data_IF_398659186935
#
_entry.id   IF_398659186935
#
_cell.length_a   1.000
_cell.length_b   1.000
_cell.length_c   1.000
_cell.angle_alpha   90.00
_cell.angle_beta   90.00
_cell.angle_gamma   90.00
#
_symmetry.space_group_name_H-M   'P 1'
#
loop_
_entity.id
_entity.type
_entity.pdbx_description
1 polymer ?
#
# COMPACT_ATOMS: atom_id res chain seq x y z
N UNK A 1 0.63 14.70 23.67
CA UNK A 1 0.25 16.35 22.98
C UNK A 1 -1.23 16.47 23.21
N UNK A 2 -1.31 17.51 23.82
CA UNK A 2 -2.38 18.38 24.27
C UNK A 2 -3.54 18.23 22.90
N UNK A 3 -4.84 18.21 22.92
CA UNK A 3 -5.84 18.08 21.97
C UNK A 3 -5.66 19.37 20.76
N UNK A 4 -5.33 20.38 21.60
CA UNK A 4 -5.77 21.43 20.88
C UNK A 4 -4.40 22.07 19.95
N UNK A 5 -3.14 21.62 19.90
CA UNK A 5 -2.09 21.53 19.27
C UNK A 5 -2.37 20.17 18.27
N UNK A 6 -3.03 19.26 18.30
CA UNK A 6 -3.33 18.03 17.97
C UNK A 6 -4.27 18.71 16.41
N UNK A 7 -5.37 19.50 17.04
CA UNK A 7 -5.97 20.36 15.81
C UNK A 7 -5.36 21.25 14.85
N UNK A 8 -4.68 22.20 15.91
CA UNK A 8 -3.44 23.25 14.96
C UNK A 8 -3.17 22.01 13.93
N UNK A 9 -2.19 21.07 14.66
CA UNK A 9 -1.22 20.29 13.44
C UNK A 9 -2.56 19.63 12.24
N UNK A 10 -3.71 19.54 12.62
CA UNK A 10 -4.60 18.78 11.05
C UNK A 10 -4.65 19.69 10.40
N UNK A 11 -5.02 21.04 10.42
CA UNK A 11 -4.77 22.16 9.53
C UNK A 11 -3.82 22.05 8.86
N UNK A 12 -2.02 21.95 9.02
CA UNK A 12 -1.40 21.82 7.87
C UNK A 12 -1.12 20.56 7.20
N UNK A 13 -2.56 19.29 7.84
CA UNK A 13 -2.19 17.96 6.83
C UNK A 13 -3.41 17.41 6.12
N UNK A 14 -2.58 16.76 5.28
CA UNK A 14 -3.36 16.79 4.14
C UNK A 14 -4.85 15.69 4.17
N UNK A 15 -5.84 15.03 3.46
CA UNK A 15 -6.73 14.09 3.97
C UNK A 15 -6.10 12.48 4.59
N UNK A 16 -5.24 12.39 3.83
CA UNK A 16 -4.46 11.36 3.72
C UNK A 16 -3.62 11.33 4.96
N UNK A 17 -2.69 12.23 4.84
CA UNK A 17 -1.67 12.40 6.35
C UNK A 17 -2.53 11.98 7.47
N UNK A 18 -3.76 13.17 7.88
CA UNK A 18 -4.72 12.91 8.63
C UNK A 18 -5.20 11.12 9.07
N UNK A 19 -5.45 10.46 8.05
CA UNK A 19 -6.05 9.23 7.81
C UNK A 19 -4.62 8.10 8.23
N UNK A 20 -3.36 8.54 7.85
CA UNK A 20 -2.39 7.94 8.14
C UNK A 20 -1.73 7.93 9.59
N UNK A 21 -1.99 9.42 10.56
CA UNK A 21 -1.64 9.98 11.48
C UNK A 21 -2.30 9.29 12.60
N UNK A 22 -4.04 9.02 12.26
CA UNK A 22 -4.91 7.88 12.92
C UNK A 22 -4.02 6.42 13.22
N UNK A 23 -3.66 5.71 12.10
CA UNK A 23 -3.42 4.61 11.60
C UNK A 23 -1.99 4.50 13.12
N UNK A 24 -1.57 5.30 13.38
CA UNK A 24 -0.51 5.23 13.66
C UNK A 24 -0.28 4.52 15.69
N UNK A 25 -1.06 5.22 16.36
CA UNK A 25 -1.05 4.91 17.60
C UNK A 25 -2.58 5.07 18.30
N UNK A 26 -3.53 4.21 18.78
CA UNK A 26 -4.49 4.00 19.69
C UNK A 26 -4.78 5.63 20.31
N UNK A 27 -4.18 6.30 20.63
CA UNK A 27 -4.13 7.88 21.46
C UNK A 27 -4.76 8.74 20.14
N UNK A 28 -4.00 8.40 18.95
CA UNK A 28 -3.98 9.51 18.35
C UNK A 28 -5.25 9.31 16.96
N UNK A 29 -5.73 7.91 17.13
CA UNK A 29 -6.73 7.42 16.52
C UNK A 29 -7.93 8.03 17.04
N UNK A 30 -7.77 7.94 18.75
CA UNK A 30 -8.99 8.50 19.15
C UNK A 30 -9.09 10.33 19.49
N UNK A 31 -7.85 11.04 19.48
CA UNK A 31 -7.72 12.35 19.35
C UNK A 31 -7.75 12.91 17.92
N UNK A 32 -7.70 12.27 17.25
CA UNK A 32 -7.30 13.30 15.63
C UNK A 32 -8.78 12.62 14.90
N UNK A 33 -9.40 13.70 14.55
CA UNK A 33 -11.09 13.79 13.86
C UNK A 33 -10.89 12.88 13.27
N UNK A 34 -12.26 12.03 12.95
CA UNK A 34 -12.28 11.27 11.60
C UNK A 34 -12.53 11.76 10.61
N UNK A 35 -11.57 11.32 9.52
CA UNK A 35 -11.71 12.58 8.34
C UNK A 35 -12.79 12.05 7.89
N UNK A 36 -14.14 12.43 7.46
CA UNK A 36 -15.51 11.50 7.14
C UNK A 36 -15.21 12.65 5.82
N UNK A 37 -15.93 11.31 4.68
CA UNK A 37 -16.34 11.75 3.69
C UNK A 37 -18.18 11.23 4.17
N UNK A 38 -19.17 11.83 4.29
CA UNK A 38 -20.42 11.67 4.57
C UNK A 38 -20.98 10.25 5.08
N UNK A 39 -21.75 10.48 6.51
CA UNK A 39 -22.14 9.80 7.37
C UNK A 39 -22.90 8.37 6.77
N UNK A 40 -22.66 7.52 5.88
CA UNK A 40 -23.90 7.34 5.06
C UNK A 40 -23.60 5.16 4.90
N UNK A 41 -22.41 4.93 4.66
CA UNK A 41 -21.40 3.46 4.65
C UNK A 41 -20.11 3.19 5.44
N UNK A 42 -20.26 2.11 5.84
CA UNK A 42 -19.18 1.49 6.35
C UNK A 42 -18.06 1.13 5.73
N UNK A 43 -17.83 2.04 4.55
CA UNK A 43 -16.68 1.63 3.62
C UNK A 43 -15.78 3.07 4.08
N UNK A 44 -14.37 2.38 3.87
CA UNK A 44 -13.24 3.13 4.42
C UNK A 44 -13.02 4.55 4.54
N UNK A 45 -13.20 5.32 4.87
CA UNK A 45 -13.31 7.02 4.60
C UNK A 45 -12.02 7.43 3.33
N UNK A 46 -11.35 6.86 3.17
CA UNK A 46 -10.08 7.01 2.11
C UNK A 46 -10.18 5.72 0.97
N UNK A 47 -9.53 6.24 0.22
CA UNK A 47 -9.40 5.82 -1.41
C UNK A 47 -8.08 5.57 -1.84
N UNK A 48 -7.53 4.80 -3.15
CA UNK A 48 -6.57 4.28 -3.14
C UNK A 48 -5.45 5.71 -3.43
N UNK A 49 -5.89 6.94 -3.93
CA UNK A 49 -4.92 7.88 -4.24
C UNK A 49 -4.89 8.29 -2.60
N UNK A 50 -5.39 8.43 -1.38
CA UNK A 50 -5.00 8.89 -0.06
C UNK A 50 -3.98 7.69 -0.04
N UNK A 51 -3.92 6.36 -0.62
CA UNK A 51 -3.11 5.25 0.23
C UNK A 51 -1.81 5.58 -0.42
N UNK A 52 -1.92 5.84 -1.87
CA UNK A 52 -0.92 6.47 -2.47
C UNK A 52 0.14 7.40 -1.93
N UNK A 53 -0.35 8.42 -1.24
CA UNK A 53 0.10 9.60 -0.76
C UNK A 53 0.63 8.75 0.48
N UNK A 54 -0.32 8.02 1.38
CA UNK A 54 0.40 7.68 2.88
C UNK A 54 1.91 6.63 2.56
N UNK A 55 1.71 5.50 1.42
CA UNK A 55 2.96 4.48 1.21
C UNK A 55 3.93 5.56 0.66
N UNK A 56 3.79 7.00 0.68
CA UNK A 56 5.56 7.56 0.88
C UNK A 56 5.93 7.50 2.36
N UNK A 57 5.08 8.08 2.95
CA UNK A 57 6.06 8.23 4.66
C UNK A 57 6.92 7.46 4.60
N UNK A 58 8.04 8.10 5.40
CA UNK A 58 9.30 7.32 5.68
C UNK A 58 8.96 5.58 6.48
N UNK A 59 8.18 5.54 7.14
CA UNK A 59 7.47 3.96 7.54
C UNK A 59 7.06 3.34 6.68
N UNK A 60 6.10 3.76 5.71
CA UNK A 60 5.87 2.87 4.66
C UNK A 60 7.57 2.41 2.86
N UNK A 61 8.19 3.68 3.12
CA UNK A 61 9.18 3.46 2.22
C UNK A 61 10.39 3.55 2.46
N UNK A 62 10.95 2.44 3.22
CA UNK A 62 11.90 1.41 3.32
C UNK A 62 12.94 1.86 2.40
N UNK A 63 13.27 1.44 0.83
CA UNK A 63 13.85 1.72 -0.30
C UNK A 63 14.77 3.17 -0.54
N UNK A 64 13.65 4.17 0.08
CA UNK A 64 14.20 5.57 0.10
C UNK A 64 15.48 5.92 0.90
N UNK A 65 15.84 4.89 2.43
CA UNK A 65 16.99 5.13 2.97
C UNK A 65 18.50 4.15 2.59
N UNK A 66 18.08 3.06 1.57
CA UNK A 66 18.90 1.84 1.52
C UNK A 66 19.63 2.68 -0.35
N UNK A 67 20.91 1.93 0.37
CA UNK A 67 22.33 2.87 -0.69
C UNK A 67 21.75 2.31 -1.90
N UNK A 68 22.10 3.10 -3.04
CA UNK A 68 22.01 3.36 -3.98
C UNK A 68 22.11 2.35 -5.29
N UNK A 69 22.88 1.36 -4.76
CA UNK A 69 23.00 -0.27 -5.34
C UNK A 69 21.86 -0.84 -5.72
N UNK A 70 20.66 -0.75 -4.75
CA UNK A 70 19.56 -2.07 -4.85
C UNK A 70 18.29 -0.84 -4.54
N UNK A 71 17.80 -0.46 -5.78
CA UNK A 71 16.49 0.18 -5.68
C UNK A 71 15.68 -0.84 -5.71
N UNK A 72 15.61 -1.97 -4.70
CA UNK A 72 14.50 -3.12 -5.10
C UNK A 72 13.63 -2.82 -3.75
N UNK A 73 12.12 -3.11 -3.78
CA UNK A 73 11.31 -2.89 -2.70
C UNK A 73 11.97 -4.41 -1.33
N UNK A 74 12.08 -3.90 -0.35
CA UNK A 74 12.67 -4.78 0.98
C UNK A 74 11.26 -5.53 1.74
N UNK A 75 10.81 -6.92 1.48
CA UNK A 75 9.96 -7.59 2.75
C UNK A 75 9.84 -6.70 3.70
N UNK A 76 8.53 -6.80 4.34
CA UNK A 76 8.64 -6.03 5.52
C UNK A 76 8.89 -4.79 5.64
N UNK A 77 10.01 -4.13 4.67
CA UNK A 77 10.97 -2.92 4.83
C UNK A 77 9.91 -1.96 4.17
N UNK A 78 9.13 -2.20 2.80
CA UNK A 78 8.18 -1.52 1.90
C UNK A 78 6.87 -1.78 1.72
N UNK A 79 6.13 -1.17 1.75
CA UNK A 79 4.89 -1.45 1.83
C UNK A 79 3.93 -0.62 0.51
N UNK A 80 3.00 -0.98 -0.16
CA UNK A 80 2.10 -0.81 -1.29
C UNK A 80 0.78 -0.66 -0.97
N UNK A 81 0.20 0.20 -1.48
CA UNK A 81 -1.12 0.07 -1.64
C UNK A 81 -1.76 -0.78 -2.73
N UNK A 82 -2.59 -1.10 -2.30
CA UNK A 82 -3.41 -2.38 -3.12
C UNK A 82 -5.29 -1.31 -3.69
N UNK A 83 -5.60 -1.50 -4.88
CA UNK A 83 -6.63 -0.58 -4.78
C UNK A 83 -7.81 -1.44 -4.73
N UNK A 84 -7.94 -2.95 -4.51
CA UNK A 84 -9.06 -3.79 -4.10
C UNK A 84 -9.17 -3.85 -3.00
N UNK A 85 -8.86 -4.41 -1.70
CA UNK A 85 -9.21 -4.43 -0.53
C UNK A 85 -8.50 -3.19 -0.17
N UNK A 86 -8.14 -1.92 -0.56
CA UNK A 86 -7.74 -0.24 0.25
C UNK A 86 -6.90 -0.50 1.40
N UNK A 87 -5.98 -1.37 1.49
CA UNK A 87 -4.91 -1.32 1.99
C UNK A 87 -3.21 -1.31 2.15
N UNK A 88 -2.77 -0.74 2.78
CA UNK A 88 -1.41 -0.46 2.45
C UNK A 88 -0.96 -2.34 3.39
N UNK A 89 0.28 -2.92 2.12
CA UNK A 89 0.75 -4.21 2.58
C UNK A 89 1.96 -4.19 2.31
N UNK A 90 2.90 -5.38 2.64
CA UNK A 90 4.05 -5.44 2.69
C UNK A 90 4.50 -5.70 1.26
N UNK A 91 5.88 -5.62 0.64
CA UNK A 91 6.49 -5.95 -0.76
C UNK A 91 6.21 -7.35 -0.30
N UNK A 92 6.27 -8.01 0.03
CA UNK A 92 6.02 -9.82 -0.17
C UNK A 92 4.85 -9.93 -0.44
N UNK A 93 3.36 -9.27 -0.33
CA UNK A 93 2.74 -9.21 -0.81
C UNK A 93 2.00 -9.00 -2.31
N UNK A 94 2.66 -8.11 -3.04
CA UNK A 94 3.05 -7.95 -4.24
C UNK A 94 4.01 -8.51 -5.13
N UNK A 95 3.21 -8.56 -6.63
CA UNK A 95 4.11 -9.09 -7.60
C UNK A 95 5.26 -7.96 -7.60
N UNK A 96 6.46 -8.74 -8.49
CA UNK A 96 7.19 -7.63 -8.67
C UNK A 96 6.90 -6.58 -9.92
N UNK A 97 5.91 -6.86 -10.84
CA UNK A 97 5.65 -6.42 -12.08
C UNK A 97 4.50 -5.02 -11.24
N UNK A 98 4.03 -5.05 -10.20
CA UNK A 98 3.03 -4.02 -9.32
C UNK A 98 4.11 -3.36 -8.47
N UNK A 99 5.49 -3.71 -8.61
CA UNK A 99 6.35 -2.83 -7.54
C UNK A 99 7.73 -1.83 -8.17
N UNK A 100 7.64 -2.20 -9.78
CA UNK A 100 8.63 -2.20 -10.34
C UNK A 100 8.17 -1.28 -11.56
N UNK A 101 8.98 -0.82 -13.04
CA UNK A 101 8.27 0.47 -13.76
C UNK A 101 7.98 1.77 -13.43
N UNK A 102 6.76 1.61 -14.08
CA UNK A 102 5.81 2.81 -14.14
C UNK A 102 5.11 2.45 -13.20
N UNK A 103 4.46 1.21 -12.40
CA UNK A 103 4.23 1.03 -11.37
C UNK A 103 4.47 1.22 -9.90
N UNK A 104 6.34 1.35 -10.03
CA UNK A 104 7.16 1.13 -8.74
C UNK A 104 7.01 2.44 -8.01
N UNK A 105 7.42 2.63 -6.64
CA UNK A 105 7.33 4.43 -6.08
C UNK A 105 8.92 4.88 -7.14
N UNK A 106 9.47 4.10 -6.89
CA UNK A 106 11.11 4.61 -7.89
C UNK A 106 11.24 4.54 -9.29
N UNK A 107 9.79 4.40 -9.90
CA UNK A 107 9.84 4.41 -11.55
C UNK A 107 8.91 5.77 -11.69
N UNK A 108 9.37 6.06 -12.89
CA UNK A 108 8.87 7.36 -13.22
C UNK A 108 7.54 7.28 -13.98
N UNK A 109 6.62 6.15 -13.42
CA UNK A 109 5.18 6.96 -13.81
C UNK A 109 4.35 7.59 -12.73
N UNK A 110 3.00 7.58 -13.36
CA UNK A 110 2.17 8.84 -13.32
C UNK A 110 1.33 7.73 -12.27
N UNK A 111 0.30 8.61 -11.15
CA UNK A 111 -0.37 8.15 -10.02
C UNK A 111 -1.38 7.12 -10.78
N UNK A 112 -1.82 7.45 -12.48
CA UNK A 112 -2.64 6.74 -13.33
C UNK A 112 -1.92 5.10 -13.07
N UNK A 113 -0.77 5.12 -13.15
CA UNK A 113 -0.21 3.52 -13.10
C UNK A 113 0.03 2.89 -12.19
N UNK A 114 0.01 3.93 -10.76
CA UNK A 114 0.37 3.19 -9.70
C UNK A 114 -1.38 2.66 -9.01
N UNK A 115 -2.44 3.43 -9.61
CA UNK A 115 -3.84 3.43 -8.98
C UNK A 115 -4.25 2.19 -9.26
N UNK A 116 -3.70 1.11 -10.20
CA UNK A 116 -3.77 -0.26 -11.08
C UNK A 116 -3.24 -1.14 -9.68
N UNK A 117 -2.58 -1.10 -8.61
CA UNK A 117 -1.86 -1.94 -7.93
C UNK A 117 -2.70 -2.71 -7.29
N UNK A 118 -2.71 -3.91 -6.91
CA UNK A 118 -3.35 -4.91 -6.66
C UNK A 118 -2.38 -5.97 -5.51
N UNK A 119 -2.96 -6.31 -4.42
CA UNK A 119 -1.65 -7.24 -3.80
C UNK A 119 -2.28 -9.31 -4.01
N UNK A 120 -1.17 -9.71 -4.32
CA UNK A 120 -1.37 -11.27 -4.37
C UNK A 120 -2.95 -11.79 -4.32
N UNK A 121 -3.13 -11.77 -2.93
CA UNK A 121 -3.98 -12.23 -2.57
C UNK A 121 -5.68 -11.47 -3.57
N UNK A 122 -5.34 -10.27 -3.26
CA UNK A 122 -6.39 -9.64 -4.09
C UNK A 122 -6.29 -10.23 -5.85
N UNK A 123 -5.27 -10.35 -6.13
CA UNK A 123 -5.05 -10.18 -7.59
C UNK A 123 -5.85 -12.03 -7.81
N UNK A 124 -5.14 -13.22 -7.34
CA UNK A 124 -5.97 -14.37 -7.03
C UNK A 124 -7.56 -14.62 -6.81
N UNK A 125 -7.98 -13.89 -5.77
CA UNK A 125 -9.39 -13.67 -5.68
C UNK A 125 -10.47 -13.24 -6.49
N UNK A 126 -9.85 -12.28 -7.13
CA UNK A 126 -10.29 -11.62 -8.40
C UNK A 126 -10.11 -11.98 -9.50
N UNK A 127 -9.17 -13.16 -9.77
CA UNK A 127 -9.12 -13.87 -11.33
C UNK A 127 -7.69 -13.15 -12.33
N UNK A 128 -7.41 -11.85 -11.38
CA UNK A 128 -6.23 -10.96 -12.01
C UNK A 128 -5.81 -11.94 -12.94
N UNK A 129 -4.89 -12.62 -12.28
CA UNK A 129 -4.05 -13.48 -12.51
C UNK A 129 -4.68 -14.86 -12.87
N UNK A 130 -4.41 -15.10 -14.38
CA UNK A 130 -4.94 -16.51 -15.05
C UNK A 130 -4.23 -17.78 -14.14
N UNK A 131 -4.86 -18.77 -14.28
CA UNK A 131 -4.07 -20.01 -13.73
C UNK A 131 -3.18 -20.73 -13.98
N UNK A 132 -2.39 -21.44 -13.39
CA UNK A 132 -0.76 -21.81 -13.91
C UNK A 132 0.23 -20.35 -14.23
N UNK A 133 -0.02 -19.08 -13.48
CA UNK A 133 0.53 -17.72 -13.79
C UNK A 133 1.72 -17.70 -12.70
N UNK A 134 2.65 -18.13 -13.26
CA UNK A 134 4.41 -18.17 -12.48
C UNK A 134 4.69 -16.71 -11.98
N UNK A 135 4.26 -16.17 -10.88
CA UNK A 135 5.12 -14.96 -10.37
C UNK A 135 6.35 -14.54 -9.97
N UNK A 136 6.89 -13.40 -9.72
CA UNK A 136 8.02 -13.26 -9.19
C UNK A 136 7.39 -12.15 -8.31
N UNK A 137 7.96 -12.24 -6.61
CA UNK A 137 7.46 -11.33 -5.71
C UNK A 137 8.67 -11.16 -4.61
N UNK A 138 8.45 -10.68 -3.81
CA UNK A 138 8.86 -10.05 -2.53
C UNK A 138 10.26 -8.51 -2.97
N UNK A 139 9.76 -8.52 -4.20
CA UNK A 139 10.82 -7.46 -4.46
C UNK A 139 12.37 -8.38 -4.77
N UNK A 140 13.39 -7.61 -3.50
CA UNK A 140 14.87 -8.32 -3.74
C UNK A 140 14.50 -9.47 -2.96
N UNK A 141 14.05 -10.30 -2.71
CA UNK A 141 14.33 -11.34 -2.25
C UNK A 141 13.88 -12.42 -3.18
N UNK A 142 13.31 -11.63 -4.26
CA UNK A 142 13.47 -12.99 -5.65
C UNK A 142 12.32 -13.89 -5.49
N UNK A 143 11.50 -14.17 -4.70
CA UNK A 143 10.65 -14.93 -4.45
C UNK A 143 9.73 -15.60 -5.70
N UNK A 144 9.37 -16.88 -6.19
CA UNK A 144 8.53 -17.25 -6.92
C UNK A 144 7.27 -17.81 -6.40
N UNK A 145 6.31 -17.62 -6.79
CA UNK A 145 5.42 -18.47 -6.21
C UNK A 145 3.81 -18.76 -7.58
N UNK A 146 3.51 -19.92 -7.67
CA UNK A 146 2.31 -20.07 -8.50
C UNK A 146 1.33 -20.19 -8.34
N UNK A 147 0.02 -19.64 -9.30
CA UNK A 147 -1.50 -20.11 -9.08
C UNK A 147 -1.81 -21.57 -9.15
N UNK A 148 -1.88 -21.93 -9.21
CA UNK A 148 -2.47 -23.50 -8.82
C UNK A 148 -3.62 -23.48 -9.71
N UNK A 149 -3.33 -24.34 -10.93
CA UNK A 149 -4.30 -24.85 -11.75
C UNK A 149 -5.52 -25.08 -11.79
N UNK A 150 -5.55 -26.10 -10.73
CA UNK A 150 -6.70 -26.79 -9.96
C UNK A 150 -7.50 -25.99 -8.99
N UNK A 151 -7.18 -25.51 -7.60
CA UNK A 151 -7.87 -25.03 -7.11
C UNK A 151 -7.51 -23.58 -7.32
N UNK A 152 -6.99 -22.52 -7.80
CA UNK A 152 -6.87 -20.96 -8.54
C UNK A 152 -5.90 -20.58 -6.72
N UNK A 153 -5.85 -21.10 -5.70
CA UNK A 153 -4.74 -20.74 -4.93
C UNK A 153 -2.82 -20.18 -5.12
N UNK A 154 -2.41 -19.40 -4.47
CA UNK A 154 -1.50 -19.06 -4.64
C UNK A 154 -0.72 -19.70 -3.51
N UNK A 155 0.69 -20.23 -4.50
CA UNK A 155 1.49 -21.29 -4.01
C UNK A 155 2.57 -21.07 -3.77
N UNK A 156 3.21 -20.91 -2.95
CA UNK A 156 4.82 -19.83 -2.45
C UNK A 156 5.90 -20.61 -2.65
#
# INVERSE_FOLDING_TARGET
>A
LPAELLLELQTFLSYASRVALRCTCRDLYNKVEHPTTSSLSNTRAYGMIDLLEIERWPEYHGVEYVSVENKQALDRRDFFACCLCLRIRSAGQFSNAMMRGKRGKLGNGTIADRIGRFCLTCGVTSRRYPLGTRLQFGGASQRQGLVCVTCGRFDQ
#
